data_IF_450895814909
#
_entry.id   IF_450895814909
#
_cell.length_a   1.000
_cell.length_b   1.000
_cell.length_c   1.000
_cell.angle_alpha   90.00
_cell.angle_beta   90.00
_cell.angle_gamma   90.00
#
_symmetry.space_group_name_H-M   'P 1'
#
loop_
_entity.id
_entity.type
_entity.pdbx_description
1 polymer ?
#
# COMPACT_ATOMS: atom_id res chain seq x y z
N UNK A 1 -44.73 11.00 0.72
CA UNK A 1 -44.11 9.62 -0.09
C UNK A 1 -42.46 10.41 -0.47
N UNK A 2 -42.04 11.56 -1.07
CA UNK A 2 -40.96 12.20 -1.68
C UNK A 2 -39.90 12.12 -0.10
N UNK A 3 -40.33 12.95 1.02
CA UNK A 3 -39.50 13.21 1.70
C UNK A 3 -38.75 11.64 2.79
N UNK A 4 -39.57 11.11 2.40
CA UNK A 4 -39.17 9.74 3.09
C UNK A 4 -38.30 8.91 2.04
N UNK A 5 -38.19 8.94 1.05
CA UNK A 5 -37.72 8.38 -0.15
C UNK A 5 -36.10 9.27 -0.18
N UNK A 6 -36.15 10.21 0.40
CA UNK A 6 -34.93 11.59 0.79
C UNK A 6 -34.00 10.88 1.44
N UNK A 7 -34.81 10.77 3.13
CA UNK A 7 -33.99 10.49 3.98
C UNK A 7 -33.45 9.24 3.93
N UNK A 8 -34.34 7.95 3.13
CA UNK A 8 -33.98 6.60 2.81
C UNK A 8 -32.39 7.30 1.96
N UNK A 9 -32.67 7.42 0.99
CA UNK A 9 -31.45 7.91 0.15
C UNK A 9 -30.38 8.64 1.12
N UNK A 10 -30.78 9.67 2.11
CA UNK A 10 -29.37 10.14 2.33
C UNK A 10 -29.01 9.48 3.61
N UNK A 11 -29.83 8.66 4.62
CA UNK A 11 -28.89 7.63 5.03
C UNK A 11 -27.82 6.77 4.22
N UNK A 12 -28.56 5.89 3.17
CA UNK A 12 -27.75 4.65 2.74
C UNK A 12 -26.21 6.08 1.93
N UNK A 13 -26.49 6.84 1.39
CA UNK A 13 -25.16 7.75 0.76
C UNK A 13 -24.58 7.95 2.02
N UNK A 14 -24.70 8.30 3.16
CA UNK A 14 -23.84 8.62 3.93
C UNK A 14 -23.14 7.77 4.59
N UNK A 15 -23.76 6.37 4.82
CA UNK A 15 -23.34 5.19 5.57
C UNK A 15 -22.28 4.79 4.62
N UNK A 16 -22.59 4.36 3.25
CA UNK A 16 -21.85 4.66 1.90
C UNK A 16 -20.20 5.57 2.13
N UNK A 17 -21.02 6.80 2.42
CA UNK A 17 -19.41 7.79 2.51
C UNK A 17 -18.79 7.32 3.45
N UNK A 18 -19.08 6.86 4.76
CA UNK A 18 -17.95 6.88 5.60
C UNK A 18 -17.07 5.13 5.23
N UNK A 19 -18.12 4.68 4.39
CA UNK A 19 -17.18 3.26 3.96
C UNK A 19 -16.26 3.58 2.88
N UNK A 20 -16.73 4.34 2.22
CA UNK A 20 -15.78 4.62 0.93
C UNK A 20 -14.69 5.66 1.31
N UNK A 21 -14.58 6.16 2.57
CA UNK A 21 -13.84 7.00 3.16
C UNK A 21 -12.65 5.97 4.14
N UNK A 22 -13.27 5.09 4.49
CA UNK A 22 -12.20 4.14 5.42
C UNK A 22 -11.44 3.23 3.97
N UNK A 23 -12.25 2.78 3.28
CA UNK A 23 -11.58 2.31 2.37
C UNK A 23 -10.81 2.71 1.26
N UNK A 24 -10.67 4.51 1.24
CA UNK A 24 -9.64 5.25 1.32
C UNK A 24 -8.46 5.29 1.94
N UNK A 25 -8.69 5.63 2.91
CA UNK A 25 -7.86 5.36 4.01
C UNK A 25 -7.05 4.85 4.02
N UNK A 26 -7.28 3.34 4.28
CA UNK A 26 -6.89 1.87 3.93
C UNK A 26 -5.90 1.98 3.11
N UNK A 27 -6.50 2.25 1.70
CA UNK A 27 -5.90 2.39 0.38
C UNK A 27 -4.70 3.21 0.59
N UNK A 28 -4.33 4.16 1.25
CA UNK A 28 -3.76 5.35 1.20
C UNK A 28 -2.60 4.60 2.38
N UNK A 29 -2.55 3.96 3.37
CA UNK A 29 -2.10 3.26 3.80
C UNK A 29 -1.00 2.39 3.67
N UNK A 30 -2.02 1.61 2.53
CA UNK A 30 -1.26 0.76 2.13
C UNK A 30 -0.04 1.17 0.66
N UNK A 31 -0.33 2.65 0.20
CA UNK A 31 0.36 3.46 -0.44
C UNK A 31 1.20 3.54 0.57
N UNK A 32 1.75 4.21 1.52
CA UNK A 32 2.94 4.21 2.20
C UNK A 32 3.92 3.55 2.80
N UNK A 33 3.01 2.10 2.86
CA UNK A 33 3.61 0.90 3.11
C UNK A 33 4.74 0.51 1.84
N UNK A 34 3.63 0.58 0.83
CA UNK A 34 4.33 -0.12 -0.69
C UNK A 34 5.54 1.13 -0.50
N UNK A 35 5.63 2.23 -0.57
CA UNK A 35 6.71 3.34 -0.38
C UNK A 35 7.50 3.02 0.07
N UNK A 36 7.68 2.90 1.22
CA UNK A 36 8.26 2.36 2.42
C UNK A 36 9.56 1.16 2.16
N UNK A 37 8.40 0.58 1.60
CA UNK A 37 9.34 -1.01 1.03
C UNK A 37 10.08 -0.92 0.02
N UNK A 38 10.15 0.11 -0.62
CA UNK A 38 10.95 0.77 -2.16
C UNK A 38 11.94 1.47 -1.55
N UNK A 39 11.82 2.32 -0.63
CA UNK A 39 12.92 2.87 -0.17
C UNK A 39 14.28 1.59 0.47
N UNK A 40 13.37 0.72 1.50
CA UNK A 40 14.21 -0.10 2.01
C UNK A 40 14.96 -0.92 0.98
N UNK A 41 14.21 -1.29 -0.32
CA UNK A 41 15.28 -1.93 -1.50
C UNK A 41 15.96 -1.18 -2.09
N UNK A 42 15.69 -0.05 -2.17
CA UNK A 42 16.94 0.55 -2.43
C UNK A 42 17.60 1.23 -1.58
N UNK A 43 17.97 0.91 -0.22
CA UNK A 43 19.09 1.28 0.89
C UNK A 43 19.86 -0.38 0.82
N UNK A 44 19.23 -1.16 0.25
CA UNK A 44 19.30 -2.65 0.32
C UNK A 44 20.45 -2.53 -0.90
N UNK A 45 19.97 -1.98 -2.38
CA UNK A 45 20.47 -2.18 -3.59
C UNK A 45 22.33 -1.42 -3.52
N UNK A 46 22.04 -0.40 -2.02
CA UNK A 46 22.91 0.48 -1.99
C UNK A 46 24.13 0.17 -0.94
N UNK A 47 23.46 -0.96 -0.25
CA UNK A 47 24.35 -1.45 0.68
C UNK A 47 25.03 -2.51 -0.24
N UNK A 48 24.59 -3.59 -1.19
CA UNK A 48 24.83 -3.92 -2.22
C UNK A 48 26.52 -3.61 -2.84
N UNK A 49 26.15 -2.36 -3.23
CA UNK A 49 26.99 -1.21 -4.33
C UNK A 49 28.49 -1.31 -3.15
N UNK A 50 27.87 -0.75 -2.05
CA UNK A 50 28.77 -0.76 -1.29
C UNK A 50 30.01 -2.06 -0.64
N UNK A 51 29.57 -3.08 -0.80
CA UNK A 51 30.23 -4.37 -0.46
C UNK A 51 31.11 -4.42 -1.43
N UNK A 52 30.54 -4.68 -2.68
CA UNK A 52 31.12 -4.58 -4.03
C UNK A 52 32.04 -3.99 -4.10
N UNK A 53 32.09 -2.48 -3.77
CA UNK A 53 33.56 -1.11 -3.73
C UNK A 53 34.19 -1.81 -2.61
N UNK A 54 34.22 -2.31 -1.09
CA UNK A 54 35.08 -2.47 -0.78
C UNK A 54 35.76 -3.70 -0.97
N UNK A 55 35.07 -4.80 -1.35
CA UNK A 55 35.67 -5.76 -1.71
C UNK A 55 36.61 -5.58 -3.14
N UNK A 56 36.08 -5.08 -4.12
CA UNK A 56 36.80 -4.04 -5.28
C UNK A 56 38.00 -3.09 -4.77
N UNK A 57 37.92 -2.47 -3.78
CA UNK A 57 39.13 -1.55 -3.53
C UNK A 57 40.31 -2.85 -2.31
N UNK A 58 39.96 -3.72 -2.08
CA UNK A 58 40.70 -4.77 -1.42
C UNK A 58 40.93 -4.19 -0.25
N UNK A 59 39.59 -3.62 0.71
CA UNK A 59 39.45 -2.78 1.63
C UNK A 59 40.01 -4.18 3.10
N UNK A 60 40.14 -4.31 3.77
CA UNK A 60 40.74 -5.08 5.18
C UNK A 60 39.52 -6.28 4.98
N UNK A 61 39.60 -7.40 5.30
CA UNK A 61 38.77 -8.47 5.54
C UNK A 61 38.40 -8.16 6.91
N UNK A 62 38.92 -7.70 7.78
CA UNK A 62 38.09 -7.09 9.10
C UNK A 62 37.00 -6.07 8.64
N UNK A 63 37.25 -4.98 7.83
CA UNK A 63 35.64 -4.20 7.40
C UNK A 63 34.67 -4.87 7.19
N UNK A 64 35.09 -5.19 5.77
CA UNK A 64 34.29 -6.19 5.14
C UNK A 64 33.05 -7.38 5.78
N UNK A 65 33.85 -8.24 6.52
CA UNK A 65 33.43 -8.89 7.54
C UNK A 65 32.55 -7.94 8.87
N UNK A 66 32.54 -7.10 9.13
CA UNK A 66 32.19 -5.94 10.07
C UNK A 66 30.79 -5.25 9.55
N UNK A 67 30.88 -4.58 8.22
CA UNK A 67 30.39 -4.40 7.20
C UNK A 67 28.67 -5.62 6.70
N UNK A 68 29.43 -6.80 6.58
CA UNK A 68 28.66 -7.95 6.01
C UNK A 68 27.86 -8.03 7.46
N UNK A 69 28.65 -8.16 8.93
CA UNK A 69 27.67 -8.49 10.14
C UNK A 69 26.65 -7.91 9.92
N UNK A 70 26.76 -6.48 10.51
CA UNK A 70 25.88 -5.06 10.10
C UNK A 70 24.41 -5.32 9.47
N UNK A 71 24.68 -5.45 8.10
CA UNK A 71 24.14 -5.79 7.21
C UNK A 71 23.06 -6.81 7.37
N UNK A 72 23.75 -8.01 7.68
CA UNK A 72 22.99 -9.49 7.81
C UNK A 72 22.10 -9.52 8.93
N UNK A 73 22.67 -8.74 10.27
CA UNK A 73 21.95 -8.42 11.21
C UNK A 73 20.65 -7.61 10.98
N UNK A 74 20.73 -6.64 9.91
CA UNK A 74 20.13 -5.07 9.93
C UNK A 74 18.65 -5.76 8.97
N UNK A 75 18.80 -7.01 8.26
CA UNK A 75 17.50 -8.22 7.59
C UNK A 75 17.26 -8.86 8.35
N UNK A 76 17.10 -9.87 9.57
CA UNK A 76 16.98 -10.53 10.56
C UNK A 76 17.84 -11.94 10.42
N UNK A 77 18.88 -11.78 9.96
CA UNK A 77 20.08 -13.07 9.62
C UNK A 77 20.45 -13.51 11.07
N UNK A 78 19.83 -14.62 11.46
CA UNK A 78 20.71 -15.21 13.44
C UNK A 78 22.20 -15.32 12.78
N UNK A 79 23.00 -14.87 14.27
CA UNK A 79 23.95 -15.00 14.34
C UNK A 79 24.95 -14.98 13.22
N UNK A 80 25.37 -13.67 12.43
CA UNK A 80 25.54 -13.46 11.30
C UNK A 80 27.46 -13.70 11.34
N UNK A 81 27.55 -12.90 12.76
CA UNK A 81 29.01 -12.89 13.13
C UNK A 81 29.86 -14.55 13.09
N UNK A 82 28.97 -15.32 13.73
CA UNK A 82 29.75 -16.94 13.79
C UNK A 82 30.08 -17.36 12.33
N UNK A 83 28.50 -17.57 11.70
CA UNK A 83 28.63 -17.68 10.48
C UNK A 83 29.68 -17.34 9.61
N UNK A 84 30.34 -16.39 9.69
CA UNK A 84 31.14 -15.40 8.65
C UNK A 84 32.29 -15.96 9.01
N UNK A 85 32.94 -15.69 10.55
CA UNK A 85 33.83 -16.30 11.30
C UNK A 85 34.23 -17.49 10.90
N UNK A 86 33.72 -18.41 10.77
CA UNK A 86 33.42 -19.70 10.18
C UNK A 86 34.12 -20.00 8.94
N UNK A 87 33.28 -18.95 8.06
CA UNK A 87 33.64 -19.63 6.59
C UNK A 87 34.25 -17.95 5.94
N UNK A 88 35.60 -17.68 5.95
CA UNK A 88 36.05 -16.37 5.93
C UNK A 88 36.15 -16.30 4.17
N UNK A 89 36.15 -17.06 3.73
CA UNK A 89 36.26 -17.61 2.21
C UNK A 89 34.53 -17.08 1.99
N UNK A 90 33.61 -17.37 1.97
CA UNK A 90 31.95 -17.31 2.06
C UNK A 90 31.39 -16.12 2.22
N UNK A 91 32.24 -14.86 2.68
CA UNK A 91 31.66 -14.14 2.98
C UNK A 91 31.17 -12.88 2.23
N UNK A 92 31.47 -13.40 1.04
CA UNK A 92 30.94 -12.17 -0.19
C UNK A 92 29.69 -13.40 -0.38
N UNK A 93 29.52 -14.72 -0.94
CA UNK A 93 28.84 -15.30 -1.66
C UNK A 93 27.48 -15.66 -0.39
N UNK A 94 27.41 -15.79 0.44
CA UNK A 94 26.55 -15.60 1.80
C UNK A 94 25.99 -14.42 2.40
N UNK A 95 26.65 -13.43 1.98
CA UNK A 95 26.22 -12.16 2.36
C UNK A 95 24.94 -11.89 0.82
N UNK A 96 25.56 -12.38 -0.13
CA UNK A 96 24.55 -11.89 -1.45
C UNK A 96 23.51 -12.69 -1.55
N UNK A 97 23.83 -14.19 -0.90
CA UNK A 97 22.61 -15.02 -0.86
C UNK A 97 21.50 -14.50 -0.25
N UNK A 98 21.72 -14.10 1.63
CA UNK A 98 20.68 -13.71 1.95
C UNK A 98 19.87 -12.36 1.70
N UNK A 99 20.62 -11.10 0.77
CA UNK A 99 20.41 -10.41 0.39
C UNK A 99 19.82 -10.52 -0.91
N UNK A 100 19.92 -11.40 -1.93
CA UNK A 100 19.51 -12.09 -2.52
C UNK A 100 17.94 -12.30 -2.34
N UNK A 101 17.71 -13.30 -1.21
CA UNK A 101 16.27 -13.96 -0.37
C UNK A 101 15.22 -12.58 -0.22
N UNK A 102 16.11 -11.65 0.92
CA UNK A 102 15.71 -10.73 1.44
C UNK A 102 15.01 -10.05 0.43
N UNK A 103 15.41 -9.66 -0.98
CA UNK A 103 15.14 -8.80 -1.84
C UNK A 103 13.64 -9.49 -2.79
N UNK A 104 13.66 -10.86 -2.84
CA UNK A 104 12.64 -11.53 -3.19
C UNK A 104 11.52 -11.33 -2.33
N UNK A 105 11.76 -11.53 -0.93
CA UNK A 105 10.74 -11.46 0.00
C UNK A 105 10.13 -9.82 0.01
N UNK A 106 10.83 -8.85 -0.10
CA UNK A 106 10.57 -7.74 -0.14
C UNK A 106 9.39 -7.74 -1.28
N UNK A 107 9.90 -8.30 -2.54
CA UNK A 107 9.02 -7.59 -3.30
C UNK A 107 7.70 -8.42 -3.75
N UNK A 108 7.65 -9.25 -2.89
CA UNK A 108 6.88 -10.43 -3.11
C UNK A 108 5.44 -9.78 -1.57
N UNK A 109 6.15 -9.34 -0.81
CA UNK A 109 5.43 -8.18 0.01
C UNK A 109 4.95 -7.13 -0.70
N UNK A 110 5.57 -6.39 -1.72
CA UNK A 110 5.08 -5.30 -2.34
C UNK A 110 4.00 -5.60 -3.02
N UNK A 111 4.12 -6.90 -3.79
CA UNK A 111 3.46 -7.60 -4.62
C UNK A 111 1.97 -7.81 -3.83
N UNK A 112 1.79 -8.19 -3.00
CA UNK A 112 1.18 -8.67 -2.31
C UNK A 112 -0.07 -7.50 -1.43
N UNK A 113 0.45 -6.55 -1.15
CA UNK A 113 0.23 -5.26 -1.01
C UNK A 113 -0.74 -4.10 -1.42
N UNK A 114 0.04 -4.43 -3.06
CA UNK A 114 -0.08 -3.96 -4.03
C UNK A 114 -1.77 -4.50 -4.48
N UNK A 115 -1.60 -5.97 -4.76
CA UNK A 115 -3.10 -6.57 -4.85
C UNK A 115 -4.12 -6.36 -3.94
N UNK A 116 -3.95 -6.25 -2.63
CA UNK A 116 -4.75 -5.44 -1.65
C UNK A 116 -5.06 -4.20 -1.77
N UNK A 117 -4.27 -3.46 -2.15
CA UNK A 117 -4.66 -2.10 -2.39
C UNK A 117 -5.62 -1.81 -3.63
N UNK A 118 -5.38 -2.51 -4.86
CA UNK A 118 -6.31 -2.14 -5.99
C UNK A 118 -7.56 -2.84 -5.30
N UNK A 119 -7.69 -4.08 -4.76
CA UNK A 119 -8.74 -4.39 -4.28
C UNK A 119 -9.52 -3.45 -3.51
N UNK A 120 -9.13 -2.73 -2.32
CA UNK A 120 -9.98 -1.83 -1.75
C UNK A 120 -10.02 -0.61 -2.58
N UNK A 121 -9.50 -0.15 -3.56
CA UNK A 121 -9.98 0.99 -5.00
C UNK A 121 -10.67 0.70 -5.51
N UNK A 122 -11.00 -0.83 -6.17
CA UNK A 122 -12.11 -1.52 -6.56
C UNK A 122 -13.52 -1.44 -6.02
N UNK A 123 -13.03 -1.52 -4.64
CA UNK A 123 -14.38 -1.65 -4.10
C UNK A 123 -14.77 -0.23 -3.35
N UNK A 124 -13.73 0.84 -3.49
CA UNK A 124 -14.51 2.54 -3.16
C UNK A 124 -15.08 2.64 -3.97
N UNK A 125 -14.59 2.37 -5.39
CA UNK A 125 -15.05 2.93 -6.80
C UNK A 125 -16.32 2.43 -7.06
N UNK A 126 -16.91 1.19 -6.64
CA UNK A 126 -18.22 0.47 -6.69
C UNK A 126 -18.96 1.18 -5.80
N UNK A 127 -18.45 1.46 -4.24
CA UNK A 127 -19.77 1.85 -3.64
C UNK A 127 -19.99 3.99 -3.96
N UNK A 128 -18.60 4.48 -4.28
CA UNK A 128 -18.91 5.99 -5.44
C UNK A 128 -19.61 5.68 -6.50
N UNK A 129 -19.92 4.81 -7.02
CA UNK A 129 -20.70 4.12 -8.64
C UNK A 129 -22.18 4.43 -8.20
N UNK A 130 -22.44 3.19 -7.00
CA UNK A 130 -23.71 3.14 -6.39
C UNK A 130 -24.37 4.72 -5.37
N UNK A 131 -23.04 5.00 -5.12
CA UNK A 131 -23.80 7.02 -4.57
C UNK A 131 -24.11 7.41 -5.36
N UNK A 132 -23.25 7.43 -6.30
CA UNK A 132 -23.97 8.16 -7.88
C UNK A 132 -25.35 8.14 -8.11
N UNK A 133 -25.38 6.87 -8.20
CA UNK A 133 -27.13 6.65 -8.21
C UNK A 133 -27.82 7.04 -8.25
N UNK A 134 -27.84 6.42 -6.40
CA UNK A 134 -28.26 7.18 -5.43
C UNK A 134 -28.86 8.66 -5.56
N UNK A 135 -28.01 9.16 -5.61
CA UNK A 135 -27.34 10.65 -5.55
C UNK A 135 -28.57 11.45 -7.12
N UNK A 136 -28.44 10.70 -7.86
CA UNK A 136 -29.42 10.84 -9.22
C UNK A 136 -30.90 10.82 -9.19
N UNK A 137 -30.93 9.45 -8.65
CA UNK A 137 -32.66 8.79 -8.23
C UNK A 137 -32.99 10.17 -7.38
N UNK A 138 -32.19 10.36 -6.23
CA UNK A 138 -33.13 11.49 -5.51
C UNK A 138 -33.08 12.56 -6.08
N UNK A 139 -31.91 13.23 -6.81
CA UNK A 139 -31.92 14.33 -7.71
C UNK A 139 -34.18 14.67 -8.39
N UNK A 140 -33.66 13.20 -9.27
CA UNK A 140 -34.99 13.19 -10.07
C UNK A 140 -35.96 13.47 -9.21
N UNK A 141 -36.28 12.75 -8.48
CA UNK A 141 -37.42 12.95 -7.31
C UNK A 141 -37.61 14.63 -6.76
N UNK A 142 -36.88 14.76 -6.36
CA UNK A 142 -36.89 16.38 -6.05
C UNK A 142 -37.36 17.36 -7.36
N UNK A 143 -36.59 16.99 -8.27
CA UNK A 143 -36.84 18.01 -9.27
C UNK A 143 -38.60 17.67 -9.42
N UNK A 144 -38.84 16.32 -10.00
CA UNK A 144 -40.37 15.95 -10.41
C UNK A 144 -41.30 16.62 -9.00
N UNK A 145 -40.87 16.33 -7.95
CA UNK A 145 -41.90 16.71 -6.68
C UNK A 145 -41.93 18.48 -6.84
N UNK A 146 -41.05 19.24 -7.39
CA UNK A 146 -40.57 20.65 -7.48
C UNK A 146 -42.03 20.85 -8.78
N UNK A 147 -41.87 20.12 -9.39
CA UNK A 147 -42.57 20.08 -11.05
C UNK A 147 -44.10 20.60 -10.26
N UNK A 148 -44.22 19.15 -9.68
CA UNK A 148 -45.72 18.62 -9.12
C UNK A 148 -46.52 19.75 -8.66
N UNK A 149 -45.48 20.47 -7.80
CA UNK A 149 -45.74 21.50 -6.89
C UNK A 149 -46.32 22.59 -7.69
N UNK A 150 -45.43 22.98 -8.46
CA UNK A 150 -45.38 24.31 -9.55
C UNK A 150 -46.87 23.84 -10.26
N UNK A 151 -47.18 22.81 -10.67
CA UNK A 151 -48.27 22.69 -11.74
C UNK A 151 -49.78 22.54 -10.94
N UNK A 152 -49.93 22.06 -9.93
CA UNK A 152 -50.61 22.61 -9.06
C UNK A 152 -50.77 23.85 -8.59
N UNK A 153 -50.52 24.70 -8.70
CA UNK A 153 -50.21 26.11 -8.81
C UNK A 153 -50.58 26.93 -9.95
N UNK A 154 -50.75 26.27 -11.21
CA UNK A 154 -50.61 26.64 -12.09
C UNK A 154 -51.85 26.28 -12.74
N UNK A 155 -52.66 25.94 -12.64
CA UNK A 155 -54.64 25.28 -12.03
C UNK A 155 -55.46 25.40 -11.41
N UNK A 156 -55.18 26.76 -10.42
CA UNK A 156 -55.54 27.63 -9.38
C UNK A 156 -55.75 28.98 -9.86
#
# INVERSE_FOLDING_TARGET
MTSASALLSDYIVSKNQKKIETLQSDSQSKEKLITQLWQDYQVLEQKKDTLLILIASNSSQHYITLFSVEFLTSIGVENPKQTLLANANRIYPFTMENMNRYKQETLQKINNIYEEKVYLDMQSNQLISKNSRYNSIALFFQIFGLILVLSKHIFE
#
